data_IF_808110822643
#
_entry.id   IF_808110822643
#
_cell.length_a   1.000
_cell.length_b   1.000
_cell.length_c   1.000
_cell.angle_alpha   90.00
_cell.angle_beta   90.00
_cell.angle_gamma   90.00
#
_symmetry.space_group_name_H-M   'P 1'
#
loop_
_entity.id
_entity.type
_entity.pdbx_description
1 polymer ?
#
# COMPACT_ATOMS: atom_id res chain seq x y z
N UNK A 1 25.99 15.70 -1.49
CA UNK A 1 25.35 15.73 -2.93
C UNK A 1 24.16 14.76 -2.04
N UNK A 2 22.49 15.88 -2.58
CA UNK A 2 21.63 15.38 -2.29
C UNK A 2 21.08 13.81 -3.01
N UNK A 3 20.31 12.90 -2.26
CA UNK A 3 19.73 11.96 -3.16
C UNK A 3 18.64 12.44 -3.68
N UNK A 4 18.18 11.56 -4.86
CA UNK A 4 16.87 12.13 -5.30
C UNK A 4 15.54 11.26 -4.59
N UNK A 5 14.66 12.32 -4.44
CA UNK A 5 13.66 11.54 -3.74
C UNK A 5 12.74 10.91 -4.42
N UNK A 6 12.58 9.41 -3.94
CA UNK A 6 11.64 8.49 -4.78
C UNK A 6 10.05 8.78 -4.01
N UNK A 7 9.62 9.30 -5.66
CA UNK A 7 8.19 9.54 -5.18
C UNK A 7 7.41 8.39 -5.35
N UNK A 8 6.13 8.09 -4.39
CA UNK A 8 5.44 6.63 -4.62
C UNK A 8 3.67 7.44 -4.42
N UNK A 9 2.97 6.37 -5.17
CA UNK A 9 1.81 6.63 -4.91
C UNK A 9 0.99 5.25 -5.33
N UNK A 10 0.68 4.96 -4.24
CA UNK A 10 -0.10 3.69 -3.84
C UNK A 10 -1.84 3.56 -3.96
N UNK A 11 -2.58 2.47 -4.29
CA UNK A 11 -3.83 2.20 -4.24
C UNK A 11 -4.30 0.65 -4.01
N UNK A 12 -5.11 0.84 -3.80
CA UNK A 12 -5.73 -0.80 -3.21
C UNK A 12 -7.16 -0.41 -4.16
N UNK A 13 -8.13 -1.61 -4.63
CA UNK A 13 -9.18 -1.95 -4.91
C UNK A 13 -10.00 -3.18 -3.91
N UNK A 14 -10.89 -3.54 -4.04
CA UNK A 14 -11.19 -4.56 -4.04
C UNK A 14 -12.89 -4.75 -4.50
N UNK A 15 -13.47 -5.83 -5.16
CA UNK A 15 -15.09 -5.80 -5.37
C UNK A 15 -15.46 -6.80 -4.75
N UNK A 16 -16.05 -6.04 -3.48
CA UNK A 16 -16.77 -6.86 -2.68
C UNK A 16 -15.95 -6.79 -1.81
N UNK A 17 -16.10 -6.82 -0.31
CA UNK A 17 -15.41 -6.66 1.05
C UNK A 17 -15.32 -7.47 2.15
N UNK A 18 -15.41 -8.87 1.66
CA UNK A 18 -13.94 -9.19 1.07
C UNK A 18 -14.62 -9.52 0.04
N UNK A 19 -13.58 -9.82 -0.92
CA UNK A 19 -13.60 -9.95 -2.67
C UNK A 19 -12.33 -10.55 -3.28
N UNK A 20 -12.50 -10.51 -4.39
CA UNK A 20 -11.02 -10.37 -5.53
C UNK A 20 -10.64 -8.88 -5.64
N UNK A 21 -9.06 -8.66 -4.73
CA UNK A 21 -9.27 -7.28 -4.82
C UNK A 21 -7.75 -6.91 -5.37
N UNK A 22 -7.26 -5.80 -5.85
CA UNK A 22 -5.78 -5.47 -6.53
C UNK A 22 -5.23 -4.43 -5.61
N UNK A 23 -3.90 -4.44 -6.01
CA UNK A 23 -2.81 -2.86 -5.85
C UNK A 23 -2.13 -2.87 -6.63
N UNK A 24 -1.88 -0.96 -6.77
CA UNK A 24 -1.63 -0.56 -7.56
C UNK A 24 -0.37 0.38 -7.27
N UNK A 25 0.95 0.83 -7.63
CA UNK A 25 2.04 1.54 -7.62
C UNK A 25 2.70 2.05 -8.56
N UNK A 26 2.69 3.34 -8.48
CA UNK A 26 3.27 4.31 -9.09
C UNK A 26 4.37 4.77 -8.45
N UNK A 27 5.83 4.83 -9.09
CA UNK A 27 6.85 5.35 -8.35
C UNK A 27 7.58 6.12 -9.89
N UNK A 28 8.47 7.08 -8.99
CA UNK A 28 8.84 8.17 -9.66
C UNK A 28 10.42 8.47 -9.37
N UNK A 29 11.41 8.38 -9.83
CA UNK A 29 12.77 9.08 -9.41
C UNK A 29 13.33 9.11 -10.57
N UNK A 30 14.35 9.97 -10.39
CA UNK A 30 15.25 10.60 -11.74
C UNK A 30 15.07 10.78 -12.98
N UNK A 31 13.84 11.43 -13.19
CA UNK A 31 12.82 11.72 -14.20
C UNK A 31 12.21 9.88 -15.07
N UNK A 32 12.20 8.76 -14.25
CA UNK A 32 11.79 7.78 -14.85
C UNK A 32 11.00 7.14 -14.09
N UNK A 33 9.98 6.58 -14.43
CA UNK A 33 8.64 5.81 -13.76
C UNK A 33 8.62 4.29 -13.97
N UNK A 34 8.28 4.29 -12.87
CA UNK A 34 7.63 2.71 -12.80
C UNK A 34 6.52 1.88 -12.07
N UNK A 35 5.75 1.11 -12.69
CA UNK A 35 4.34 1.10 -12.49
C UNK A 35 4.54 -0.70 -12.09
N UNK A 36 3.53 -1.35 -10.91
CA UNK A 36 3.49 -2.38 -10.13
C UNK A 36 1.97 -2.27 -10.11
N UNK A 37 1.53 -3.47 -10.32
CA UNK A 37 0.81 -3.96 -9.86
C UNK A 37 0.70 -5.42 -9.68
N UNK A 38 -0.76 -5.75 -8.79
CA UNK A 38 -0.97 -7.45 -8.77
C UNK A 38 -2.33 -7.70 -7.99
N UNK A 39 -2.55 -8.65 -7.77
CA UNK A 39 -3.96 -9.05 -6.76
C UNK A 39 -4.06 -10.31 -6.20
N UNK A 40 -5.49 -10.50 -5.34
CA UNK A 40 -5.54 -11.59 -4.60
C UNK A 40 -7.13 -11.78 -5.19
N UNK A 41 -7.24 -13.22 -5.32
CA UNK A 41 -8.85 -13.87 -5.37
C UNK A 41 -9.87 -13.36 -3.76
N UNK A 42 -9.00 -13.18 -2.90
CA UNK A 42 -10.22 -13.23 -1.56
C UNK A 42 -9.16 -12.66 -0.89
N UNK A 43 -9.26 -11.03 -0.61
CA UNK A 43 -9.01 -9.86 0.13
C UNK A 43 -10.11 -8.80 0.72
N UNK A 44 -9.52 -8.17 1.23
CA UNK A 44 -10.06 -6.94 1.88
C UNK A 44 -9.50 -5.96 1.07
N UNK A 45 -10.20 -4.24 0.71
CA UNK A 45 -9.68 -3.21 0.65
C UNK A 45 -8.34 -2.75 1.52
N UNK A 46 -8.31 -2.89 2.76
CA UNK A 46 -7.62 -2.70 3.81
C UNK A 46 -6.13 -3.30 3.48
N UNK A 47 -6.10 -4.52 3.15
CA UNK A 47 -5.51 -5.35 2.53
C UNK A 47 -4.61 -4.95 1.48
N UNK A 48 -5.86 -4.30 0.35
CA UNK A 48 -5.26 -4.00 -0.59
C UNK A 48 -4.14 -2.89 -0.72
N UNK A 49 -4.47 -2.14 0.33
CA UNK A 49 -4.25 -0.93 0.64
C UNK A 49 -2.64 -1.09 1.31
N UNK A 50 -2.28 -1.76 2.41
CA UNK A 50 -1.21 -2.16 2.65
C UNK A 50 -0.45 -2.45 2.11
N UNK A 51 -0.82 -4.18 1.19
CA UNK A 51 0.05 -4.71 0.26
C UNK A 51 0.65 -3.62 -0.99
N UNK A 52 -0.51 -2.24 -1.53
CA UNK A 52 0.24 -1.76 -2.45
C UNK A 52 1.79 -0.23 -1.87
N UNK A 53 1.27 -0.40 -0.59
CA UNK A 53 2.34 0.53 0.08
C UNK A 53 3.71 -0.79 0.39
N UNK A 54 3.59 -2.15 0.91
CA UNK A 54 4.08 -2.83 1.17
C UNK A 54 5.08 -3.08 -0.40
N UNK A 55 4.68 -3.52 -1.44
CA UNK A 55 5.19 -3.87 -2.56
C UNK A 55 5.56 -2.63 -3.05
N UNK A 56 5.62 -0.98 -2.75
CA UNK A 56 6.55 0.06 -3.18
C UNK A 56 7.52 -0.28 -2.87
N UNK A 57 7.84 -0.28 -1.33
CA UNK A 57 9.00 -0.13 -0.83
C UNK A 57 10.25 -1.76 -0.89
N UNK A 58 9.32 -2.54 -1.30
CA UNK A 58 10.11 -3.73 -1.61
C UNK A 58 10.54 -4.00 -2.79
N UNK A 59 10.40 -2.88 -3.62
CA UNK A 59 10.91 -2.49 -4.77
C UNK A 59 12.00 -1.34 -4.81
N UNK A 60 12.45 -1.39 -3.60
CA UNK A 60 13.64 -0.19 -3.36
C UNK A 60 14.77 -0.98 -2.96
N UNK A 61 15.71 -0.67 -4.01
CA UNK A 61 16.77 -2.14 -3.76
C UNK A 61 17.63 -1.38 -2.15
N UNK A 62 17.66 -0.15 -2.03
CA UNK A 62 18.46 0.63 -0.82
C UNK A 62 17.76 1.51 -0.26
N UNK A 63 18.30 1.82 0.73
CA UNK A 63 17.80 3.21 1.74
C UNK A 63 17.40 4.31 0.85
N UNK A 64 16.36 4.86 0.71
CA UNK A 64 16.04 6.11 0.04
C UNK A 64 15.17 7.05 1.03
N UNK A 65 15.50 7.91 0.31
CA UNK A 65 14.35 9.17 0.63
C UNK A 65 13.04 8.74 0.51
N UNK A 66 12.10 8.72 0.63
CA UNK A 66 10.48 8.54 0.02
C UNK A 66 9.35 9.53 0.53
N UNK A 67 8.53 9.92 -0.67
CA UNK A 67 7.54 10.52 -0.18
C UNK A 67 6.38 10.02 -0.76
N UNK A 68 5.49 9.30 0.07
CA UNK A 68 4.43 7.98 -0.16
C UNK A 68 3.17 8.45 -0.04
N UNK A 69 2.39 8.64 -1.27
CA UNK A 69 1.25 9.47 -1.21
C UNK A 69 0.01 8.52 -1.41
N UNK A 70 -0.84 8.23 -0.49
CA UNK A 70 -2.31 7.46 -0.52
C UNK A 70 -3.38 8.26 -0.14
N UNK A 71 -4.55 7.56 -0.59
CA UNK A 71 -5.09 7.84 -0.32
C UNK A 71 -6.42 7.35 0.65
N UNK A 72 -5.51 6.33 1.21
CA UNK A 72 -6.15 5.39 2.16
C UNK A 72 -5.98 6.35 3.76
N UNK A 73 -7.33 6.31 4.45
CA UNK A 73 -7.10 7.08 5.61
C UNK A 73 -6.26 5.85 6.70
N UNK A 74 -6.81 4.75 6.43
CA UNK A 74 -6.55 3.22 7.04
C UNK A 74 -5.25 3.33 7.50
N UNK A 75 -4.17 3.11 5.80
CA UNK A 75 -2.62 3.52 6.48
C UNK A 75 -1.99 4.40 6.77
N UNK A 76 -2.64 5.84 6.55
CA UNK A 76 -1.89 7.01 7.12
C UNK A 76 -2.42 6.81 8.95
N UNK A 77 -3.46 6.34 8.99
CA UNK A 77 -3.69 6.50 10.21
C UNK A 77 -3.19 5.44 11.21
N UNK A 78 -2.86 4.25 10.40
CA UNK A 78 -1.86 3.15 11.24
C UNK A 78 -0.69 3.80 11.29
N UNK A 79 0.19 4.08 10.41
CA UNK A 79 1.17 4.30 10.12
C UNK A 79 1.84 5.29 11.02
N UNK A 80 0.70 6.32 11.55
CA UNK A 80 1.35 7.28 11.72
C UNK A 80 1.08 7.58 13.61
N UNK A 81 0.06 6.55 13.73
CA UNK A 81 -0.62 6.75 15.15
C UNK A 81 -0.96 5.65 15.57
N UNK A 82 -1.68 4.37 15.25
CA UNK A 82 -1.70 3.19 15.91
C UNK A 82 -0.40 2.28 15.92
N UNK A 83 0.62 1.80 14.80
CA UNK A 83 1.32 1.48 15.04
C UNK A 83 2.33 1.54 16.33
N UNK A 84 2.66 3.14 17.07
CA UNK A 84 3.58 3.09 18.19
C UNK A 84 2.72 1.99 19.02
N UNK A 85 1.47 2.01 19.50
CA UNK A 85 0.79 1.37 20.59
C UNK A 85 0.46 -0.22 20.46
N UNK A 86 0.89 -0.29 18.85
CA UNK A 86 0.95 -1.37 18.98
C UNK A 86 1.96 -2.30 19.26
N UNK A 87 2.89 -1.76 18.69
CA UNK A 87 4.09 -2.33 19.44
C UNK A 87 4.64 -2.04 20.38
N UNK A 88 4.00 -1.00 21.49
CA UNK A 88 3.78 -1.64 22.83
C UNK A 88 3.57 -2.37 23.53
N UNK A 89 2.64 -2.40 22.99
CA UNK A 89 1.76 -4.02 23.56
C UNK A 89 1.75 -4.61 22.96
N UNK A 90 3.41 -5.48 22.22
CA UNK A 90 3.36 -6.40 21.87
C UNK A 90 2.60 -6.80 20.67
N UNK A 91 2.27 -5.83 19.87
CA UNK A 91 1.01 -5.93 18.53
C UNK A 91 0.02 -6.40 18.96
N UNK A 92 -0.64 -6.11 20.26
CA UNK A 92 -2.17 -6.25 20.84
C UNK A 92 -2.83 -5.18 20.20
N UNK A 93 -4.39 -5.02 20.05
CA UNK A 93 -5.41 -3.96 20.50
C UNK A 93 -5.21 -3.69 22.30
N UNK A 94 -5.61 -2.23 22.36
CA UNK A 94 -5.99 -1.79 23.98
C UNK A 94 -6.58 -2.73 24.70
N UNK A 95 -7.73 -4.11 23.72
CA UNK A 95 -8.08 -4.67 24.67
C UNK A 95 -7.30 -6.46 24.32
N UNK A 96 -6.26 -5.89 24.17
CA UNK A 96 -5.13 -7.79 24.08
C UNK A 96 -5.52 -8.15 23.21
N UNK A 97 -6.29 -8.05 21.59
CA UNK A 97 -6.58 -8.79 20.74
C UNK A 97 -5.53 -8.85 20.00
N UNK A 98 -5.20 -9.76 18.84
CA UNK A 98 -4.63 -9.41 17.87
C UNK A 98 -4.68 -8.50 16.79
N UNK A 99 -3.54 -7.72 16.54
CA UNK A 99 -4.13 -6.34 15.70
C UNK A 99 -4.57 -6.89 14.24
N UNK A 100 -5.62 -6.37 13.69
CA UNK A 100 -6.35 -6.81 12.43
C UNK A 100 -4.96 -6.34 11.63
N UNK A 101 -4.86 -7.54 10.36
CA UNK A 101 -3.83 -7.24 9.42
C UNK A 101 -2.32 -7.05 10.18
N UNK A 102 -2.30 -7.81 10.78
CA UNK A 102 -0.78 -7.82 11.57
C UNK A 102 0.32 -7.76 11.08
N UNK A 103 0.39 -9.83 10.28
CA UNK A 103 0.90 -9.40 8.89
C UNK A 103 1.75 -8.58 8.29
N UNK A 104 0.33 -7.84 7.77
CA UNK A 104 0.87 -6.73 6.85
C UNK A 104 1.22 -5.41 7.29
N UNK A 105 1.29 -5.14 8.77
CA UNK A 105 1.73 -4.10 9.28
C UNK A 105 2.64 -4.68 9.92
N UNK A 106 3.27 -5.56 10.60
CA UNK A 106 4.65 -5.86 10.54
C UNK A 106 5.34 -5.69 9.64
N UNK A 107 4.91 -6.56 8.35
CA UNK A 107 5.95 -5.82 7.09
C UNK A 107 5.89 -5.00 6.64
N UNK A 108 5.06 -3.96 6.70
CA UNK A 108 5.57 -2.54 6.48
C UNK A 108 6.52 -1.74 7.41
N UNK A 109 6.02 -2.07 8.60
CA UNK A 109 6.52 -1.31 9.99
C UNK A 109 8.54 -1.83 9.51
N UNK A 110 8.37 -2.89 8.93
CA UNK A 110 9.95 -3.62 9.00
C UNK A 110 10.34 -2.85 7.37
N UNK A 111 9.88 -2.44 6.82
CA UNK A 111 10.35 -2.24 5.24
C UNK A 111 10.26 -0.71 5.53
N UNK A 112 9.23 0.38 6.18
CA UNK A 112 10.08 1.60 6.50
C UNK A 112 10.77 2.21 7.74
N UNK A 113 11.22 1.14 8.35
CA UNK A 113 12.03 1.20 9.13
C UNK A 113 13.47 1.56 8.35
N UNK A 114 13.71 0.51 7.00
CA UNK A 114 14.88 1.17 6.18
C UNK A 114 15.15 2.01 5.38
N UNK A 115 14.00 3.01 5.20
CA UNK A 115 14.57 4.40 4.86
C UNK A 115 13.67 5.53 5.35
N UNK A 116 13.81 6.22 4.82
CA UNK A 116 12.95 7.75 5.31
C UNK A 116 11.94 8.44 4.58
N UNK A 117 10.86 7.77 4.99
CA UNK A 117 9.53 7.96 3.86
C UNK A 117 9.26 9.72 5.08
N UNK A 118 7.97 10.37 4.09
CA UNK A 118 7.30 11.34 4.06
C UNK A 118 6.08 10.65 3.73
N UNK A 119 4.97 10.56 4.57
CA UNK A 119 3.67 10.01 4.42
C UNK A 119 2.56 10.96 3.95
N UNK A 120 1.84 10.80 2.82
CA UNK A 120 1.28 12.06 2.78
C UNK A 120 0.23 11.25 2.09
N UNK A 121 -1.38 12.09 2.14
CA UNK A 121 -2.84 11.79 2.28
C UNK A 121 -3.51 12.59 1.44
N UNK A 122 -3.95 11.94 0.71
CA UNK A 122 -5.03 12.53 -0.66
C UNK A 122 -5.92 12.26 -0.82
N UNK A 123 -7.06 13.01 -1.24
CA UNK A 123 -8.44 12.72 -0.91
C UNK A 123 -8.68 11.91 -2.37
N UNK A 124 -9.44 10.25 -2.34
CA UNK A 124 -9.61 9.77 -3.29
C UNK A 124 -10.34 10.49 -4.30
N UNK A 125 -9.85 10.21 -5.62
CA UNK A 125 -10.31 10.64 -6.51
C UNK A 125 -11.08 12.24 -6.70
N UNK A 126 -9.93 12.79 -6.43
CA UNK A 126 -10.05 14.68 -6.12
C UNK A 126 -9.25 15.12 -7.37
N UNK A 127 -8.76 13.93 -8.58
CA UNK A 127 -8.33 14.69 -9.91
C UNK A 127 -6.55 14.96 -9.80
N UNK A 128 -6.44 14.22 -8.93
CA UNK A 128 -4.67 13.83 -8.02
C UNK A 128 -4.06 12.83 -9.56
N UNK A 129 -3.46 13.19 -10.65
CA UNK A 129 -3.12 12.13 -11.88
C UNK A 129 -2.32 10.93 -11.58
N UNK A 130 -1.43 11.35 -10.62
CA UNK A 130 -1.00 9.95 -9.91
C UNK A 130 -1.36 9.13 -9.27
N UNK A 131 -2.52 9.62 -8.29
CA UNK A 131 -3.01 9.15 -7.46
C UNK A 131 -4.07 8.21 -8.52
N UNK A 132 -4.50 8.49 -9.63
CA UNK A 132 -5.31 8.10 -10.49
C UNK A 132 -5.16 7.08 -11.08
N UNK A 133 -3.54 7.27 -11.29
CA UNK A 133 -2.70 6.15 -12.40
C UNK A 133 -2.62 4.61 -11.12
N UNK A 134 -2.30 5.48 -9.66
CA UNK A 134 -2.47 4.27 -8.81
C UNK A 134 -3.61 3.15 -8.81
N UNK A 135 -4.59 4.17 -8.83
CA UNK A 135 -6.23 3.65 -8.73
C UNK A 135 -6.32 2.24 -9.99
N UNK A 136 -5.88 3.05 -10.93
CA UNK A 136 -5.89 2.54 -12.44
C UNK A 136 -5.39 1.17 -11.82
N UNK A 137 -4.22 1.34 -11.80
CA UNK A 137 -3.16 -0.39 -11.40
C UNK A 137 -3.66 -1.61 -10.67
N UNK A 138 -4.42 -0.46 -9.45
CA UNK A 138 -5.24 -1.51 -8.41
C UNK A 138 -5.86 -2.24 -9.14
N UNK A 139 -6.85 -1.70 -9.80
CA UNK A 139 -7.87 -2.12 -10.63
C UNK A 139 -7.57 -3.19 -11.74
N UNK A 140 -6.95 -2.76 -12.04
CA UNK A 140 -5.83 -3.53 -13.03
C UNK A 140 -5.38 -5.49 -12.32
N UNK A 141 -5.18 -5.13 -11.23
CA UNK A 141 -4.53 -6.00 -10.86
C UNK A 141 -5.75 -6.81 -10.23
N UNK A 142 -6.68 -6.43 -9.92
CA UNK A 142 -8.15 -7.43 -9.75
C UNK A 142 -7.82 -8.61 -10.37
N UNK A 143 -7.83 -9.83 -10.11
CA UNK A 143 -8.32 -10.67 -10.70
C UNK A 143 -9.51 -11.13 -11.37
N UNK A 144 -9.70 -11.59 -12.38
CA UNK A 144 -10.95 -12.01 -13.40
C UNK A 144 -11.87 -12.67 -12.26
N UNK A 145 -13.28 -12.57 -12.46
CA UNK A 145 -13.94 -13.03 -11.53
C UNK A 145 -13.56 -14.09 -10.37
N UNK A 146 -13.95 -14.17 -9.47
CA UNK A 146 -13.60 -15.71 -8.45
C UNK A 146 -14.46 -16.26 -8.71
N UNK A 147 -14.71 -16.64 -9.88
CA UNK A 147 -14.77 -18.16 -10.34
C UNK A 147 -13.29 -18.64 -10.53
N UNK A 148 -12.25 -17.79 -10.89
CA UNK A 148 -11.49 -17.89 -10.80
C UNK A 148 -10.54 -18.70 -11.72
N UNK A 149 -11.49 -18.26 -13.07
CA UNK A 149 -11.36 -18.79 -14.22
C UNK A 149 -9.99 -18.23 -14.60
N UNK A 150 -9.68 -17.94 -14.16
CA UNK A 150 -8.90 -17.38 -14.52
C UNK A 150 -8.73 -17.26 -15.82
N UNK A 151 -9.03 -17.37 -15.95
CA UNK A 151 -8.37 -17.92 -16.21
C UNK A 151 -7.97 -17.24 -17.28
N UNK A 152 -7.87 -16.90 -17.61
CA UNK A 152 -7.58 -16.32 -18.26
C UNK A 152 -6.91 -16.62 -18.44
N UNK A 153 -6.85 -16.17 -18.85
CA UNK A 153 -6.04 -15.81 -19.74
C UNK A 153 -4.98 -15.77 -19.58
#
# INVERSE_FOLDING_TARGET
MSEAVVEIWSDGACRGNPGPGGWGVLLRANGAEKELYGGEAATTNNRMELMAAIRALEALKRPSQVKLTTDSTYVMKGITAWIHDWKRRGWRTADKKAVKNEDLWRRLDELAAKHEIEWHWVKGHSGHPENERADQLANKGIPASGDGTGDTP
#
